data_IF_009237990400
#
_entry.id   IF_009237990400
#
_cell.length_a   1.000
_cell.length_b   1.000
_cell.length_c   1.000
_cell.angle_alpha   90.00
_cell.angle_beta   90.00
_cell.angle_gamma   90.00
#
_symmetry.space_group_name_H-M   'P 1'
#
loop_
_entity.id
_entity.type
_entity.pdbx_description
1 polymer ?
#
# COMPACT_ATOMS: atom_id res chain seq x y z
N UNK A 1 8.99 -17.92 -14.77
CA UNK A 1 9.42 -16.61 -14.67
C UNK A 1 7.83 -15.80 -14.66
N UNK A 2 7.53 -14.48 -13.79
CA UNK A 2 6.60 -14.34 -13.11
C UNK A 2 6.13 -13.44 -14.44
N UNK A 3 4.78 -13.32 -15.08
CA UNK A 3 4.44 -12.15 -16.11
C UNK A 3 4.81 -11.39 -15.45
N UNK A 4 5.67 -10.15 -15.85
CA UNK A 4 5.45 -8.70 -15.55
C UNK A 4 3.96 -8.33 -15.91
N UNK A 5 3.56 -7.37 -14.91
CA UNK A 5 1.60 -7.45 -14.75
C UNK A 5 1.90 -6.18 -16.17
N UNK A 6 1.62 -6.16 -17.49
CA UNK A 6 1.49 -4.85 -17.85
C UNK A 6 1.42 -3.75 -17.60
N UNK A 7 2.35 -2.86 -17.64
CA UNK A 7 2.23 -1.65 -16.70
C UNK A 7 1.15 -0.78 -17.70
N UNK A 8 -0.49 -0.84 -17.62
CA UNK A 8 -1.33 0.05 -18.39
C UNK A 8 -0.73 1.49 -17.95
N UNK A 9 0.00 2.18 -18.71
CA UNK A 9 -0.37 3.66 -18.35
C UNK A 9 -1.14 4.18 -19.04
N UNK A 10 -2.25 5.26 -17.95
CA UNK A 10 -3.61 6.11 -18.35
C UNK A 10 -3.19 7.49 -18.54
N UNK A 11 -3.57 7.85 -19.86
CA UNK A 11 -3.40 9.79 -20.23
C UNK A 11 -4.11 10.74 -18.80
N UNK A 12 -3.55 11.53 -18.18
CA UNK A 12 -3.74 12.05 -17.33
C UNK A 12 -3.89 13.78 -17.95
N UNK A 13 -5.09 14.50 -18.34
CA UNK A 13 -5.40 15.69 -18.67
C UNK A 13 -5.71 16.67 -17.46
N UNK A 14 -5.26 17.47 -17.85
CA UNK A 14 -5.63 18.68 -16.39
C UNK A 14 -5.54 20.27 -17.12
N UNK A 15 -6.20 21.30 -16.44
CA UNK A 15 -6.06 22.31 -17.13
C UNK A 15 -5.12 23.51 -15.87
N UNK A 16 -4.49 24.22 -16.18
CA UNK A 16 -3.81 25.19 -15.16
C UNK A 16 -3.65 27.08 -16.02
N UNK A 17 -3.51 27.43 -15.00
CA UNK A 17 -3.46 28.64 -15.22
C UNK A 17 -2.17 29.11 -16.05
N UNK A 18 -1.68 29.87 -16.86
CA UNK A 18 -0.01 29.95 -17.37
C UNK A 18 0.96 30.34 -16.66
N UNK A 19 0.55 30.77 -15.23
CA UNK A 19 1.52 31.83 -14.16
C UNK A 19 1.51 30.77 -13.34
N UNK A 20 0.92 28.95 -13.11
CA UNK A 20 1.53 27.82 -12.34
C UNK A 20 2.09 27.00 -13.08
N UNK A 21 1.85 26.93 -14.96
CA UNK A 21 2.51 26.46 -15.43
C UNK A 21 4.47 27.06 -15.21
N UNK A 22 4.13 27.65 -15.43
CA UNK A 22 5.88 28.74 -15.40
C UNK A 22 6.00 28.62 -14.43
N UNK A 23 5.77 28.44 -13.28
CA UNK A 23 6.70 27.97 -11.47
C UNK A 23 6.60 26.69 -11.86
N UNK A 24 5.87 25.67 -12.48
CA UNK A 24 6.36 24.37 -11.98
C UNK A 24 7.52 23.95 -13.63
N UNK A 25 7.70 24.56 -14.24
CA UNK A 25 8.34 24.44 -15.96
C UNK A 25 9.85 25.17 -14.81
N UNK A 26 9.79 26.40 -14.65
CA UNK A 26 10.74 26.56 -13.47
C UNK A 26 11.51 25.25 -12.85
N UNK A 27 10.66 24.72 -11.80
CA UNK A 27 10.69 23.79 -10.89
C UNK A 27 11.79 22.95 -11.12
N UNK A 28 11.08 21.86 -12.52
CA UNK A 28 11.15 20.98 -12.98
C UNK A 28 12.45 21.24 -13.79
N UNK A 29 12.83 22.01 -14.68
CA UNK A 29 14.45 22.72 -15.02
C UNK A 29 14.94 22.67 -14.05
N UNK A 30 15.16 23.38 -12.44
CA UNK A 30 16.04 22.93 -11.39
C UNK A 30 16.88 21.95 -10.89
N UNK A 31 15.59 20.47 -11.31
CA UNK A 31 15.48 19.37 -10.65
C UNK A 31 16.15 18.50 -12.28
N UNK A 32 16.53 19.23 -13.22
CA UNK A 32 16.46 18.53 -14.69
C UNK A 32 15.84 17.46 -14.82
N UNK A 33 14.16 17.82 -14.20
CA UNK A 33 13.39 16.83 -14.98
C UNK A 33 12.40 17.12 -16.18
N UNK A 34 11.83 16.33 -16.96
CA UNK A 34 10.60 17.00 -17.59
C UNK A 34 9.41 17.70 -16.91
N UNK A 35 8.47 18.23 -17.42
CA UNK A 35 7.46 18.99 -16.75
C UNK A 35 6.64 17.83 -16.40
N UNK A 36 6.09 16.35 -17.22
CA UNK A 36 5.39 15.45 -17.09
C UNK A 36 6.24 14.86 -15.62
N UNK A 37 7.27 14.38 -15.53
CA UNK A 37 8.22 13.68 -14.50
C UNK A 37 7.69 13.98 -13.34
N UNK A 38 7.59 15.85 -13.31
CA UNK A 38 7.64 16.34 -12.09
C UNK A 38 6.26 16.55 -11.37
N UNK A 39 5.44 16.75 -12.12
CA UNK A 39 3.94 16.47 -11.83
C UNK A 39 3.82 15.50 -11.00
N UNK A 40 3.98 13.96 -11.66
CA UNK A 40 3.83 12.49 -11.95
C UNK A 40 4.09 12.39 -10.26
N UNK A 41 5.66 13.06 -9.98
CA UNK A 41 6.27 12.90 -8.73
C UNK A 41 5.41 13.20 -7.52
N UNK A 42 5.32 14.46 -7.88
CA UNK A 42 4.67 15.31 -6.86
C UNK A 42 3.51 15.06 -6.70
N UNK A 43 2.89 14.59 -7.70
CA UNK A 43 1.43 14.20 -7.06
C UNK A 43 1.27 12.89 -6.77
N UNK A 44 2.13 11.80 -6.97
CA UNK A 44 2.30 10.26 -5.89
C UNK A 44 2.65 10.69 -4.76
N UNK A 45 3.80 11.85 -4.45
CA UNK A 45 3.72 12.00 -3.36
C UNK A 45 3.13 12.41 -2.28
N UNK A 46 2.05 13.52 -3.16
CA UNK A 46 1.48 14.61 -1.89
C UNK A 46 0.48 13.31 -1.46
N UNK A 47 -0.19 11.96 -2.31
CA UNK A 47 -1.06 11.27 -2.55
C UNK A 47 -1.01 10.19 -1.42
N UNK A 48 0.66 10.07 -1.06
CA UNK A 48 1.06 9.00 -0.53
C UNK A 48 1.13 9.62 0.86
N UNK A 49 1.45 10.85 0.99
CA UNK A 49 1.45 11.93 2.32
C UNK A 49 0.16 11.22 2.63
N UNK A 50 -0.88 11.75 2.36
CA UNK A 50 -2.76 11.74 2.48
C UNK A 50 -2.79 10.52 3.25
N UNK A 51 -2.27 9.27 2.37
CA UNK A 51 -2.50 7.90 2.99
C UNK A 51 -2.44 7.58 3.91
N UNK A 52 -0.23 7.79 4.64
CA UNK A 52 -0.21 8.02 5.49
C UNK A 52 -0.99 8.50 6.66
N UNK A 53 -1.09 10.16 6.85
CA UNK A 53 -1.96 10.09 7.27
C UNK A 53 -2.89 9.33 7.76
N UNK A 54 -3.89 9.30 6.77
CA UNK A 54 -5.45 8.23 7.00
C UNK A 54 -5.46 6.73 7.74
N UNK A 55 -3.78 6.52 7.70
CA UNK A 55 -3.53 5.11 8.37
C UNK A 55 -2.92 4.77 9.39
N UNK A 56 -2.87 6.22 10.41
CA UNK A 56 -2.66 5.55 11.81
C UNK A 56 -4.38 5.53 12.60
N UNK A 57 -3.85 3.87 13.10
CA UNK A 57 -5.12 3.03 14.16
C UNK A 57 -4.72 4.25 15.37
N UNK A 58 -5.32 4.97 15.27
CA UNK A 58 -5.38 5.98 16.98
C UNK A 58 -6.71 5.46 17.47
N UNK A 59 -5.48 5.27 18.65
CA UNK A 59 -5.96 4.88 19.91
C UNK A 59 -5.77 5.99 21.52
N UNK A 60 -6.68 5.78 22.11
CA UNK A 60 -6.44 6.57 23.83
C UNK A 60 -4.81 5.84 24.63
N UNK A 61 -4.52 6.70 25.39
CA UNK A 61 -3.29 5.82 25.77
C UNK A 61 -3.80 5.07 26.77
N UNK A 62 -4.73 4.71 26.97
CA UNK A 62 -5.15 3.17 27.82
C UNK A 62 -5.83 2.18 26.98
N UNK A 63 -6.19 3.01 25.89
CA UNK A 63 -5.90 1.75 24.62
C UNK A 63 -4.75 0.89 24.27
N UNK A 64 -3.58 2.18 23.95
CA UNK A 64 -2.58 1.40 23.95
C UNK A 64 -1.50 0.70 24.88
N UNK A 65 -1.88 1.01 25.90
CA UNK A 65 -1.45 0.10 26.87
C UNK A 65 -2.29 -1.15 27.55
N UNK A 66 -3.87 -1.39 27.13
CA UNK A 66 -4.03 -2.71 26.55
C UNK A 66 -3.50 -3.13 25.55
N UNK A 67 -3.29 -2.58 24.82
CA UNK A 67 -2.15 -3.38 22.98
C UNK A 67 -1.52 -3.67 23.69
N UNK A 68 -0.90 -3.24 24.16
CA UNK A 68 0.63 -3.58 24.65
C UNK A 68 0.75 -4.68 25.57
N UNK A 69 -0.78 -4.42 26.36
CA UNK A 69 -0.17 -6.06 27.47
C UNK A 69 -0.77 -7.29 26.61
N UNK A 70 -1.24 -6.84 25.36
CA UNK A 70 -2.51 -8.12 25.03
C UNK A 70 -1.00 -8.56 24.10
N UNK A 71 -0.31 -7.40 23.46
CA UNK A 71 1.22 -8.09 22.82
C UNK A 71 2.34 -8.68 22.87
N UNK A 72 2.25 -8.49 24.77
CA UNK A 72 4.01 -8.76 25.73
C UNK A 72 3.17 -9.83 26.55
N UNK A 73 1.68 -10.39 26.40
CA UNK A 73 1.69 -11.86 27.07
C UNK A 73 1.75 -13.00 26.05
N UNK A 74 1.82 -13.72 26.90
CA UNK A 74 1.93 -15.35 25.88
C UNK A 74 0.87 -15.29 25.30
N UNK A 75 0.73 -15.94 24.31
CA UNK A 75 -0.29 -16.67 22.88
C UNK A 75 -1.26 -17.87 23.69
N UNK A 76 -2.46 -17.57 24.11
CA UNK A 76 -3.37 -18.19 24.56
C UNK A 76 -4.04 -18.53 23.38
N UNK A 77 -3.97 -19.92 23.63
CA UNK A 77 -4.86 -21.40 22.87
C UNK A 77 -6.29 -21.20 22.58
N UNK A 78 -6.59 -20.56 21.49
CA UNK A 78 -7.93 -20.61 21.45
C UNK A 78 -8.38 -21.72 20.64
N UNK A 79 -9.22 -22.55 21.16
CA UNK A 79 -9.42 -24.37 20.23
C UNK A 79 -10.02 -23.83 19.03
N UNK A 80 -11.18 -22.88 18.62
CA UNK A 80 -11.47 -22.70 17.32
C UNK A 80 -10.03 -22.15 16.41
N UNK A 81 -9.58 -21.65 16.76
CA UNK A 81 -8.52 -21.29 16.08
C UNK A 81 -7.39 -21.96 15.75
N UNK A 82 -7.21 -23.00 16.56
CA UNK A 82 -6.15 -24.44 16.23
C UNK A 82 -7.28 -25.07 15.44
N UNK A 83 -8.64 -25.01 15.36
CA UNK A 83 -9.29 -25.82 14.19
C UNK A 83 -9.40 -25.69 12.83
N UNK A 84 -9.37 -24.51 12.97
CA UNK A 84 -9.23 -23.48 11.89
C UNK A 84 -7.82 -23.51 11.27
N UNK A 85 -6.69 -23.59 11.59
CA UNK A 85 -5.61 -23.38 11.40
C UNK A 85 -4.69 -24.42 11.03
N UNK A 86 -5.64 -25.96 11.77
CA UNK A 86 -5.33 -27.53 11.53
C UNK A 86 -5.97 -27.71 10.29
N UNK A 87 -7.00 -27.00 9.74
CA UNK A 87 -7.77 -27.42 8.54
C UNK A 87 -7.02 -27.19 7.05
N UNK A 88 -6.89 -28.43 6.46
CA UNK A 88 -6.47 -28.02 5.17
C UNK A 88 -6.82 -27.42 4.21
N UNK A 89 -6.08 -25.87 3.71
CA UNK A 89 -6.27 -24.96 2.67
C UNK A 89 -7.26 -25.72 1.80
N UNK A 90 -8.20 -24.73 1.17
CA UNK A 90 -9.50 -25.16 0.49
C UNK A 90 -8.70 -25.77 -0.97
N UNK A 91 -7.69 -25.05 -1.23
CA UNK A 91 -6.61 -25.49 -2.41
C UNK A 91 -5.59 -26.91 -2.24
N UNK A 92 -5.69 -27.37 -1.21
CA UNK A 92 -4.60 -28.66 -1.24
C UNK A 92 -5.33 -29.47 -1.77
N UNK A 93 -6.37 -29.87 -1.79
CA UNK A 93 -6.84 -31.14 -2.09
C UNK A 93 -7.14 -31.29 -3.79
N UNK A 94 -6.35 -30.04 -4.60
CA UNK A 94 -6.47 -30.27 -5.76
C UNK A 94 -4.85 -30.55 -6.24
N UNK A 95 -4.54 -30.94 -5.23
CA UNK A 95 -2.07 -31.26 -5.57
C UNK A 95 -2.67 -32.90 -5.58
N UNK A 96 -3.46 -33.72 -5.18
CA UNK A 96 -3.52 -35.46 -5.65
C UNK A 96 -3.37 -35.34 -7.30
N UNK A 97 -2.40 -35.13 -8.15
CA UNK A 97 -2.79 -35.56 -9.51
C UNK A 97 -1.47 -37.00 -9.54
N UNK A 98 -1.47 -38.15 -9.61
CA UNK A 98 -0.99 -39.09 -10.29
C UNK A 98 0.14 -39.33 -10.36
N UNK A 99 0.55 -40.34 -9.39
CA UNK A 99 1.32 -40.94 -9.22
C UNK A 99 1.15 -42.62 -9.15
N UNK A 100 0.78 -43.26 -10.09
CA UNK A 100 1.79 -44.88 -10.71
C UNK A 100 0.88 -44.61 -12.07
#
# INVERSE_FOLDING_TARGET
MPRAAERKEHPLSMRLPEADIAIIDRAATLRGRSRTDFVREAAVRAAEDVLMESAPIRMSADGFGAFLKALSSPATTVPEMVELLRRPAPWENGAQKTGN
#
